data_IF_690353707959
#
_entry.id   IF_690353707959
#
_cell.length_a   1.000
_cell.length_b   1.000
_cell.length_c   1.000
_cell.angle_alpha   90.00
_cell.angle_beta   90.00
_cell.angle_gamma   90.00
#
_symmetry.space_group_name_H-M   'P 1'
#
loop_
_entity.id
_entity.type
_entity.pdbx_description
1 polymer ?
#
# COMPACT_ATOMS: atom_id res chain seq x y z
N UNK A 1 21.85 15.24 10.77
CA UNK A 1 21.65 14.46 11.59
C UNK A 1 20.07 13.70 11.44
N UNK A 2 20.34 12.69 10.43
CA UNK A 2 18.77 12.34 9.62
C UNK A 2 19.17 10.41 9.95
N UNK A 3 18.48 9.92 10.89
CA UNK A 3 17.99 8.35 10.73
C UNK A 3 17.39 7.98 11.87
N UNK A 4 16.07 8.23 11.86
CA UNK A 4 15.04 7.40 12.59
C UNK A 4 14.15 6.42 11.84
N UNK A 5 14.57 6.57 10.46
CA UNK A 5 13.80 5.20 10.06
C UNK A 5 14.28 3.82 10.31
N UNK A 6 15.37 3.46 10.30
CA UNK A 6 16.13 2.74 10.41
C UNK A 6 15.44 1.71 11.78
N UNK A 7 15.60 2.36 13.02
CA UNK A 7 14.96 2.14 14.10
C UNK A 7 13.77 1.79 14.42
N UNK A 8 12.96 2.52 13.47
CA UNK A 8 11.15 2.09 13.50
C UNK A 8 11.11 0.83 12.81
N UNK A 9 11.30 0.23 11.62
CA UNK A 9 11.38 -0.83 10.38
C UNK A 9 12.13 -1.68 11.81
N UNK A 10 13.07 -2.07 11.88
CA UNK A 10 13.39 -2.96 12.73
C UNK A 10 12.93 -3.33 14.16
N UNK A 11 12.27 -2.22 14.88
CA UNK A 11 11.36 -2.80 16.10
C UNK A 11 9.84 -3.26 15.39
N UNK A 12 9.38 -2.51 14.10
CA UNK A 12 8.36 -3.53 13.37
C UNK A 12 8.56 -4.85 12.87
N UNK A 13 9.85 -5.20 12.77
CA UNK A 13 9.91 -6.44 12.07
C UNK A 13 10.18 -7.42 13.26
N UNK A 14 10.76 -6.92 14.47
CA UNK A 14 10.47 -8.02 15.65
C UNK A 14 9.30 -8.48 16.76
N UNK A 15 8.41 -7.15 15.59
CA UNK A 15 6.71 -7.34 16.85
C UNK A 15 6.02 -8.18 15.85
N UNK A 16 5.98 -7.51 14.24
CA UNK A 16 5.31 -8.43 13.69
C UNK A 16 5.25 -9.50 12.19
N UNK A 17 6.67 -10.27 12.51
CA UNK A 17 7.16 -11.15 11.91
C UNK A 17 7.80 -10.00 10.55
N UNK A 18 8.22 -11.17 9.33
CA UNK A 18 8.47 -10.59 7.76
C UNK A 18 7.65 -9.22 7.23
N UNK A 19 8.41 -7.96 8.09
CA UNK A 19 8.18 -6.98 7.36
C UNK A 19 8.28 -6.55 6.03
N UNK A 20 7.69 -7.05 5.26
CA UNK A 20 8.54 -7.44 3.76
C UNK A 20 8.75 -5.76 3.07
N UNK A 21 9.52 -5.57 3.12
CA UNK A 21 10.21 -4.01 3.32
C UNK A 21 9.78 -3.76 1.85
N UNK A 22 9.42 -2.50 1.76
CA UNK A 22 8.74 -1.79 1.05
C UNK A 22 9.15 -1.64 -0.64
N UNK A 23 10.82 -2.54 -0.42
CA UNK A 23 11.33 -2.37 -1.69
C UNK A 23 11.09 -3.39 -2.61
N UNK A 24 9.97 -4.56 -2.20
CA UNK A 24 9.74 -5.70 -3.24
C UNK A 24 8.38 -4.86 -4.06
N UNK A 25 7.69 -4.28 -3.75
CA UNK A 25 6.34 -3.16 -4.05
C UNK A 25 6.96 -2.15 -5.54
N UNK A 26 8.36 -2.36 -6.29
CA UNK A 26 8.69 -1.44 -6.78
C UNK A 26 8.38 -0.57 -7.67
N UNK A 27 8.89 0.76 -7.93
CA UNK A 27 8.52 1.72 -8.73
C UNK A 27 8.93 1.06 -10.17
N UNK A 28 7.82 1.02 -11.09
CA UNK A 28 8.07 0.85 -12.16
C UNK A 28 8.63 1.32 -13.30
N UNK A 29 8.61 3.07 -12.77
CA UNK A 29 9.12 3.66 -13.71
C UNK A 29 10.86 3.59 -13.82
N UNK A 30 11.23 3.35 -15.15
CA UNK A 30 12.51 2.91 -15.35
C UNK A 30 13.08 4.42 -15.94
N UNK A 31 14.14 4.94 -15.01
CA UNK A 31 14.77 5.91 -16.26
C UNK A 31 16.41 5.60 -16.34
N UNK A 32 16.27 5.68 -17.60
CA UNK A 32 17.79 5.21 -18.67
C UNK A 32 18.08 6.94 -19.10
N UNK A 33 18.97 6.81 -18.83
CA UNK A 33 19.91 8.13 -19.00
C UNK A 33 19.28 9.03 -20.47
N UNK A 34 18.27 9.83 -19.95
CA UNK A 34 17.35 10.82 -21.12
C UNK A 34 16.12 10.72 -21.37
N UNK A 35 15.70 9.87 -21.15
CA UNK A 35 14.20 9.07 -21.48
C UNK A 35 13.51 8.62 -20.35
N UNK A 36 12.37 9.40 -20.69
CA UNK A 36 11.70 8.86 -18.69
C UNK A 36 10.38 8.06 -19.97
N UNK A 37 10.29 6.40 -19.59
CA UNK A 37 9.63 5.50 -20.20
C UNK A 37 8.34 5.39 -19.36
N UNK A 38 7.28 6.04 -19.49
CA UNK A 38 6.07 5.24 -19.23
C UNK A 38 5.99 3.73 -19.08
N UNK A 39 5.54 3.30 -17.62
CA UNK A 39 5.38 1.92 -17.56
C UNK A 39 4.54 0.91 -18.29
N UNK A 40 4.96 -0.37 -18.99
CA UNK A 40 3.85 -0.96 -19.94
C UNK A 40 2.38 -0.95 -19.08
N UNK A 41 1.54 -1.57 -19.63
CA UNK A 41 -0.15 -2.23 -19.09
C UNK A 41 0.65 -3.15 -18.08
N UNK A 42 1.00 -4.41 -18.64
CA UNK A 42 1.68 -5.59 -17.79
C UNK A 42 2.24 -5.38 -16.46
N UNK A 43 3.30 -4.37 -16.27
CA UNK A 43 4.20 -3.85 -15.42
C UNK A 43 3.27 -3.36 -14.46
N UNK A 44 2.46 -2.42 -14.93
CA UNK A 44 0.92 -1.47 -14.00
C UNK A 44 0.03 -2.70 -13.73
N UNK A 45 0.11 -3.92 -14.45
CA UNK A 45 -0.90 -5.39 -13.67
C UNK A 45 0.06 -5.68 -12.73
N UNK A 46 1.07 -5.87 -12.66
CA UNK A 46 1.99 -6.74 -12.37
C UNK A 46 2.24 -6.15 -10.71
N UNK A 47 2.63 -4.53 -10.65
CA UNK A 47 2.49 -3.66 -9.14
C UNK A 47 0.66 -3.80 -8.88
N UNK A 48 -0.11 -3.43 -9.13
CA UNK A 48 -1.65 -3.63 -9.01
C UNK A 48 -2.04 -4.89 -8.47
N UNK A 49 -0.99 -5.99 -8.53
CA UNK A 49 -1.40 -7.47 -7.80
C UNK A 49 -0.36 -7.68 -6.91
N UNK A 50 0.79 -7.17 -6.72
CA UNK A 50 1.02 -6.98 -5.34
C UNK A 50 0.68 -6.14 -4.05
N UNK A 51 0.41 -4.95 -4.79
CA UNK A 51 -0.62 -3.95 -3.95
C UNK A 51 -1.71 -4.46 -3.24
N UNK A 52 -2.68 -5.06 -4.12
CA UNK A 52 -3.38 -5.62 -3.94
C UNK A 52 -3.60 -6.72 -2.67
N UNK A 53 -2.43 -7.98 -2.97
CA UNK A 53 -2.29 -9.36 -2.42
C UNK A 53 -1.82 -8.25 -0.84
N UNK A 54 -1.23 -7.45 -0.58
CA UNK A 54 -0.47 -6.56 0.27
C UNK A 54 -1.54 -6.11 1.22
N UNK A 55 -2.62 -5.53 0.80
CA UNK A 55 -3.70 -4.93 0.95
C UNK A 55 -4.50 -5.57 1.30
N UNK A 56 -4.90 -7.19 1.19
CA UNK A 56 -5.97 -8.00 2.19
C UNK A 56 -4.92 -8.82 2.84
N UNK A 57 -3.64 -8.75 3.25
CA UNK A 57 -2.67 -9.36 4.19
C UNK A 57 -2.96 -8.34 5.12
N UNK A 58 -2.66 -6.80 4.83
CA UNK A 58 -3.07 -6.14 6.31
C UNK A 58 -4.23 -6.46 6.48
N UNK A 59 -5.47 -6.08 5.54
CA UNK A 59 -6.81 -5.96 6.22
C UNK A 59 -6.75 -7.13 6.94
N UNK A 60 -6.32 -8.54 6.99
CA UNK A 60 -6.54 -10.09 7.42
C UNK A 60 -5.95 -9.62 9.02
N UNK A 61 -5.32 -8.74 9.29
CA UNK A 61 -4.85 -8.43 10.60
C UNK A 61 -5.53 -7.41 11.10
N UNK A 62 -6.42 -7.10 10.47
CA UNK A 62 -7.24 -5.64 11.31
C UNK A 62 -7.69 -6.70 12.20
N UNK A 63 -8.39 -7.89 11.98
CA UNK A 63 -9.37 -8.33 12.73
C UNK A 63 -8.51 -9.09 13.69
N UNK A 64 -7.03 -9.51 14.26
CA UNK A 64 -7.01 -9.83 14.96
C UNK A 64 -6.77 -8.38 16.25
N UNK A 65 -6.40 -7.26 15.24
CA UNK A 65 -5.97 -6.02 15.90
C UNK A 65 -7.20 -5.57 16.99
N UNK A 66 -8.36 -6.06 16.09
CA UNK A 66 -10.06 -5.44 16.98
C UNK A 66 -10.24 -6.70 18.01
N UNK A 67 -9.60 -7.67 17.85
CA UNK A 67 -9.46 -8.49 19.21
C UNK A 67 -9.48 -8.14 20.13
N UNK A 68 -7.86 -7.75 19.93
CA UNK A 68 -6.46 -6.57 20.98
C UNK A 68 -7.46 -6.36 21.52
N UNK A 69 -8.13 -5.07 20.93
CA UNK A 69 -9.04 -4.04 21.70
C UNK A 69 -9.69 -3.89 22.45
N UNK A 70 -10.24 -5.10 22.20
CA UNK A 70 -12.04 -5.70 22.94
C UNK A 70 -11.11 -6.77 24.36
N UNK A 71 -10.04 -6.86 24.40
CA UNK A 71 -9.79 -7.81 25.21
C UNK A 71 -9.31 -6.88 26.40
N UNK A 72 -8.50 -5.66 25.93
CA UNK A 72 -8.07 -4.72 26.89
C UNK A 72 -9.31 -4.20 27.63
N UNK A 73 -10.64 -4.53 27.10
CA UNK A 73 -11.45 -3.24 28.30
C UNK A 73 -12.18 -4.37 29.53
N UNK A 74 -11.47 -5.33 29.67
CA UNK A 74 -11.44 -6.29 31.06
C UNK A 74 -10.17 -6.37 31.62
N UNK A 75 -10.14 -5.41 32.62
CA UNK A 75 -9.06 -5.59 33.19
C UNK A 75 -8.70 -6.85 34.14
N UNK A 76 -7.63 -7.77 34.09
CA UNK A 76 -7.10 -8.39 35.12
C UNK A 76 -7.09 -8.24 36.67
N UNK A 77 -6.87 -7.14 37.27
CA UNK A 77 -7.35 -6.82 38.63
C UNK A 77 -8.00 -5.42 38.44
N UNK A 78 -8.55 -4.59 40.08
CA UNK A 78 -9.43 -3.64 40.23
C UNK A 78 -8.20 -2.91 40.63
N UNK A 79 -6.95 -2.03 41.00
CA UNK A 79 -6.45 -1.55 41.95
C UNK A 79 -5.62 -0.87 40.51
N UNK A 80 -4.99 0.46 41.07
CA UNK A 80 -4.70 2.04 40.68
C UNK A 80 -3.89 1.42 39.39
N UNK A 81 -2.64 0.90 39.47
CA UNK A 81 -1.76 0.89 38.87
C UNK A 81 -1.84 -0.61 38.14
N UNK A 82 -2.82 -1.88 37.70
CA UNK A 82 -3.05 -2.48 36.65
C UNK A 82 -3.64 -1.38 36.13
N UNK A 83 -5.16 -0.74 36.51
CA UNK A 83 -6.10 0.28 35.77
C UNK A 83 -5.17 1.30 35.14
N UNK A 84 -3.77 1.87 35.31
CA UNK A 84 -3.14 3.03 34.73
C UNK A 84 -2.61 2.21 34.01
N UNK A 85 -1.75 1.06 33.71
CA UNK A 85 -1.10 0.16 33.01
C UNK A 85 -2.26 -0.43 31.82
N UNK A 86 -3.47 -1.08 31.88
CA UNK A 86 -4.50 -0.50 31.20
C UNK A 86 -4.75 0.15 30.14
N UNK A 87 -5.00 1.50 30.59
CA UNK A 87 -5.43 2.48 29.94
C UNK A 87 -4.42 3.11 29.10
N UNK A 88 -2.83 2.92 29.57
CA UNK A 88 -1.64 3.14 28.20
C UNK A 88 -1.94 2.25 27.40
N UNK A 89 -2.08 1.22 27.69
CA UNK A 89 -2.26 -0.13 26.92
C UNK A 89 -2.97 -0.17 26.34
N UNK A 90 -4.44 0.40 26.27
CA UNK A 90 -5.25 1.17 25.26
C UNK A 90 -5.52 2.01 24.58
N UNK A 91 -4.68 3.43 25.02
CA UNK A 91 -4.24 4.16 24.14
C UNK A 91 -3.59 3.77 22.92
N UNK A 92 -2.19 2.87 23.50
CA UNK A 92 -1.24 2.27 22.19
C UNK A 92 -2.07 1.53 21.20
N UNK A 93 -3.30 0.58 21.70
CA UNK A 93 -3.98 -0.30 20.45
C UNK A 93 -4.34 0.70 20.05
N UNK A 94 -5.34 1.33 20.20
CA UNK A 94 -6.37 2.73 19.81
C UNK A 94 -5.15 3.15 18.50
N UNK A 95 -3.79 3.76 18.62
CA UNK A 95 -2.86 4.54 18.15
C UNK A 95 -2.39 3.35 16.70
N UNK A 96 -2.47 2.08 17.00
CA UNK A 96 -1.81 1.34 16.19
C UNK A 96 -3.49 0.97 15.41
N UNK A 97 -4.37 0.46 15.65
CA UNK A 97 -5.71 0.47 14.96
C UNK A 97 -5.83 1.98 13.95
N UNK A 98 -5.61 2.99 14.19
CA UNK A 98 -5.99 4.11 13.66
C UNK A 98 -3.95 4.15 12.14
N UNK A 99 -3.36 3.50 12.83
CA UNK A 99 -2.11 3.77 11.68
C UNK A 99 -2.42 2.21 11.23
N UNK A 100 -3.19 1.35 11.45
CA UNK A 100 -3.63 0.21 10.37
C UNK A 100 -4.48 0.60 9.35
N UNK A 101 -5.81 1.37 9.94
CA UNK A 101 -7.02 1.96 9.20
C UNK A 101 -6.20 2.93 7.81
N UNK A 102 -4.86 4.12 8.45
CA UNK A 102 -4.67 4.83 7.53
C UNK A 102 -3.84 4.00 6.44
N UNK A 103 -3.12 3.13 7.05
CA UNK A 103 -2.25 2.44 5.78
C UNK A 103 -2.90 1.77 4.70
N UNK A 104 -4.48 1.36 5.46
CA UNK A 104 -5.36 0.75 4.18
C UNK A 104 -5.58 1.80 3.25
N UNK A 105 -6.25 2.86 3.89
CA UNK A 105 -6.49 3.92 2.57
C UNK A 105 -5.35 4.15 1.82
N UNK A 106 -4.28 4.86 2.45
CA UNK A 106 -2.89 5.15 1.69
C UNK A 106 -3.22 4.08 0.13
N UNK A 107 -2.71 2.64 0.84
CA UNK A 107 -2.89 1.61 -0.27
C UNK A 107 -4.02 1.89 -1.54
N UNK A 108 -4.96 2.07 -0.27
CA UNK A 108 -6.55 1.74 -1.95
C UNK A 108 -6.20 3.12 -2.80
N UNK A 109 -6.06 4.25 -1.94
CA UNK A 109 -5.85 5.49 -3.04
C UNK A 109 -4.29 5.45 -4.18
N UNK A 110 -3.73 4.90 -3.49
CA UNK A 110 -2.24 4.14 -4.59
C UNK A 110 -2.99 3.32 -5.31
N UNK A 111 -3.55 1.87 -5.28
CA UNK A 111 -4.25 1.18 -6.21
C UNK A 111 -5.05 2.05 -7.08
N UNK A 112 -6.03 3.00 -7.15
CA UNK A 112 -6.31 3.90 -7.90
C UNK A 112 -6.21 4.50 -8.04
N UNK A 113 -5.18 5.46 -8.50
CA UNK A 113 -4.16 6.03 -8.99
C UNK A 113 -3.60 5.55 -10.15
N UNK A 114 -3.18 4.09 -9.49
CA UNK A 114 -2.12 2.83 -10.59
C UNK A 114 -3.26 2.46 -11.82
N UNK A 115 -4.91 2.38 -11.37
CA UNK A 115 -5.92 2.05 -12.63
C UNK A 115 -6.07 3.13 -13.29
N UNK A 116 -5.90 4.67 -12.84
CA UNK A 116 -6.62 5.53 -13.34
C UNK A 116 -5.23 5.68 -14.62
N UNK A 117 -3.58 5.65 -14.24
CA UNK A 117 -3.05 5.46 -15.31
C UNK A 117 -2.96 4.48 -16.06
N UNK A 118 -3.58 3.52 -15.75
CA UNK A 118 -3.30 1.86 -16.65
C UNK A 118 -4.48 2.37 -17.72
N UNK A 119 -5.57 2.78 -17.33
CA UNK A 119 -6.86 3.22 -18.08
C UNK A 119 -6.26 4.27 -19.25
N UNK A 120 -5.53 5.58 -18.24
CA UNK A 120 -5.34 6.39 -19.59
C UNK A 120 -4.32 6.15 -20.71
N UNK A 121 -3.50 5.20 -20.23
CA UNK A 121 -2.07 4.77 -21.05
C UNK A 121 -3.17 3.56 -22.66
N UNK A 122 -3.80 2.77 -21.78
CA UNK A 122 -4.62 2.08 -22.92
C UNK A 122 -5.69 2.66 -24.18
N UNK A 123 -6.40 3.82 -23.43
CA UNK A 123 -7.16 4.90 -24.58
C UNK A 123 -6.06 5.76 -25.52
N UNK A 124 -4.69 6.35 -24.67
CA UNK A 124 -4.13 7.01 -25.79
C UNK A 124 -3.57 6.34 -26.44
N UNK A 125 -3.26 4.70 -26.37
CA UNK A 125 -2.55 4.15 -27.28
C UNK A 125 -3.60 3.31 -28.10
N UNK A 126 -4.89 3.25 -27.96
CA UNK A 126 -5.97 3.05 -28.98
C UNK A 126 -6.30 4.07 -29.80
N UNK A 127 -6.44 5.23 -29.00
CA UNK A 127 -6.32 6.52 -30.11
C UNK A 127 -5.20 6.61 -31.09
N UNK A 128 -4.30 5.94 -30.87
CA UNK A 128 -2.71 6.47 -31.71
C UNK A 128 -2.79 5.04 -32.34
N UNK A 129 -3.25 4.27 -31.98
CA UNK A 129 -3.19 3.20 -33.12
C UNK A 129 -4.53 3.03 -34.23
N UNK A 130 -6.04 3.96 -33.48
CA UNK A 130 -6.67 3.96 -34.32
C UNK A 130 -6.36 5.31 -35.54
N UNK A 131 -5.50 6.28 -35.18
CA UNK A 131 -5.23 7.28 -36.01
C UNK A 131 -4.21 6.87 -37.23
N UNK A 132 -3.43 5.91 -37.02
CA UNK A 132 -1.95 5.59 -37.26
C UNK A 132 -3.31 4.64 -38.36
N UNK A 133 -4.07 3.83 -37.89
CA UNK A 133 -5.17 2.55 -38.78
C UNK A 133 -5.81 3.81 -40.26
N UNK A 134 -6.34 4.94 -39.50
CA UNK A 134 -7.25 5.87 -40.50
C UNK A 134 -5.94 6.12 -41.48
N UNK A 135 -4.84 6.88 -41.03
CA UNK A 135 -3.30 7.42 -41.75
C UNK A 135 -3.26 6.33 -42.94
N UNK A 136 -3.09 5.09 -42.38
CA UNK A 136 -2.29 3.88 -43.35
C UNK A 136 -3.54 3.24 -44.36
N UNK A 137 -4.82 3.91 -43.88
CA UNK A 137 -5.86 3.14 -45.27
C UNK A 137 -6.15 4.46 -45.81
N UNK A 138 -5.99 5.74 -46.01
CA UNK A 138 -6.14 6.62 -46.81
C UNK A 138 -5.01 6.41 -48.05
N UNK A 139 -4.30 5.55 -48.03
CA UNK A 139 -3.10 6.26 -48.90
C UNK A 139 -2.82 4.93 -50.48
N UNK A 140 -4.29 4.51 -50.54
CA UNK A 140 -4.88 3.87 -52.00
C UNK A 140 -5.95 4.37 -52.34
N UNK A 141 -6.17 5.08 -52.92
CA UNK A 141 -7.30 5.89 -54.30
C UNK A 141 -6.47 6.73 -54.98
#
# INVERSE_FOLDING_TARGET
>A
MLEPIGQATQAAQNIFGEVSTWSDVGSTAHSVAGAFEFPSVEEIDGVLASWRARQESIAKRGTTLEQLVQAVMNPPANDDATNGYMMTWKQSLTQLRDQHSSMLAYIGNYIQKLEAAKTAKQTGEGETTDALRKASGGITQ
#
